data_IF_593658488688
#
_entry.id   IF_593658488688
#
_cell.length_a   1.000
_cell.length_b   1.000
_cell.length_c   1.000
_cell.angle_alpha   90.00
_cell.angle_beta   90.00
_cell.angle_gamma   90.00
#
_symmetry.space_group_name_H-M   'P 1'
#
loop_
_entity.id
_entity.type
_entity.pdbx_description
1 polymer ?
#
# COMPACT_ATOMS: atom_id res chain seq x y z
N UNK A 1 -19.96 6.77 10.02
CA UNK A 1 -20.27 5.86 8.38
C UNK A 1 -19.88 7.19 7.57
N UNK A 2 -18.97 6.80 6.94
CA UNK A 2 -19.01 8.12 5.67
C UNK A 2 -20.37 7.94 4.53
N UNK A 3 -21.12 8.83 4.67
CA UNK A 3 -22.27 8.40 3.07
C UNK A 3 -22.02 8.75 1.88
N UNK A 4 -22.15 7.82 0.85
CA UNK A 4 -21.54 8.51 -0.27
C UNK A 4 -22.48 8.96 -1.05
N UNK A 5 -22.37 10.61 -1.87
CA UNK A 5 -23.08 11.35 -2.20
C UNK A 5 -22.94 10.99 -3.91
N UNK A 6 -24.14 10.70 -4.61
CA UNK A 6 -23.72 10.95 -5.99
C UNK A 6 -24.35 12.18 -6.11
N UNK A 7 -23.38 12.69 -7.34
CA UNK A 7 -23.07 14.12 -7.35
C UNK A 7 -23.20 13.89 -9.38
N UNK A 8 -24.53 14.54 -9.95
CA UNK A 8 -25.21 14.55 -11.36
C UNK A 8 -23.80 15.04 -12.08
N UNK A 9 -24.17 14.23 -13.17
CA UNK A 9 -22.90 14.44 -14.59
C UNK A 9 -22.83 15.40 -15.46
N UNK A 10 -22.32 16.32 -15.43
CA UNK A 10 -22.37 17.68 -16.66
C UNK A 10 -21.05 16.79 -17.46
N UNK A 11 -21.11 16.86 -18.78
CA UNK A 11 -20.47 16.44 -20.08
C UNK A 11 -19.64 17.70 -20.60
N UNK A 12 -18.19 17.45 -19.96
CA UNK A 12 -16.80 18.37 -19.97
C UNK A 12 -15.91 17.71 -19.05
N UNK A 13 -14.96 16.97 -20.03
CA UNK A 13 -13.43 16.60 -19.20
C UNK A 13 -13.75 16.33 -17.73
N UNK A 14 -14.01 15.39 -16.97
CA UNK A 14 -13.94 14.84 -16.00
C UNK A 14 -13.02 13.89 -16.00
N UNK A 15 -11.51 14.98 -16.03
CA UNK A 15 -10.63 13.59 -15.53
C UNK A 15 -11.01 13.24 -13.92
N UNK A 16 -11.93 11.86 -14.33
CA UNK A 16 -12.22 11.70 -12.98
C UNK A 16 -11.34 11.49 -12.07
N UNK A 17 -11.24 12.69 -11.15
CA UNK A 17 -10.37 12.73 -9.87
C UNK A 17 -11.34 11.61 -9.07
N UNK A 18 -10.95 10.74 -8.92
CA UNK A 18 -10.90 9.63 -8.21
C UNK A 18 -10.76 10.10 -6.48
N UNK A 19 -11.60 10.59 -6.05
CA UNK A 19 -11.49 11.26 -4.53
C UNK A 19 -11.02 9.90 -3.87
N UNK A 20 -9.91 9.51 -3.66
CA UNK A 20 -9.27 8.73 -2.81
C UNK A 20 -9.47 8.88 -1.71
N UNK A 21 -9.67 7.95 -0.66
CA UNK A 21 -9.96 7.83 0.32
C UNK A 21 -8.54 8.08 0.94
N UNK A 22 -7.96 8.80 2.10
CA UNK A 22 -7.08 8.62 2.69
C UNK A 22 -6.24 7.31 3.07
N UNK A 23 -7.22 6.51 2.90
CA UNK A 23 -6.36 4.68 3.32
C UNK A 23 -6.40 4.50 1.82
N UNK A 24 -6.49 4.88 0.75
CA UNK A 24 -6.28 4.41 -0.72
C UNK A 24 -4.79 5.09 -1.33
N UNK A 25 -4.13 6.24 -0.60
CA UNK A 25 -3.03 6.40 -0.93
C UNK A 25 -2.13 5.50 -1.15
N UNK A 26 -2.20 4.46 -1.44
CA UNK A 26 -0.79 3.24 -1.44
C UNK A 26 -1.83 2.15 -2.35
N UNK A 27 -1.70 1.95 -3.53
CA UNK A 27 -2.22 0.78 -4.14
C UNK A 27 -1.54 -0.47 -3.76
N UNK A 28 -1.86 -1.90 -3.43
CA UNK A 28 -1.34 -3.19 -3.58
C UNK A 28 -1.33 -3.83 -5.33
N UNK A 29 -0.49 -4.28 -5.75
CA UNK A 29 -0.33 -4.25 -7.52
C UNK A 29 -0.40 -5.82 -7.17
N UNK A 30 -0.90 -6.78 -7.98
CA UNK A 30 -0.52 -7.56 -8.64
C UNK A 30 -1.09 -9.17 -7.21
N UNK A 31 -2.12 -8.65 -6.56
CA UNK A 31 -2.47 -9.60 -5.27
C UNK A 31 -2.75 -10.81 -5.18
N UNK A 32 -2.14 -11.66 -5.14
CA UNK A 32 -2.51 -13.14 -5.46
C UNK A 32 -3.44 -13.50 -4.40
N UNK A 33 -4.28 -14.78 -4.67
CA UNK A 33 -5.17 -15.31 -3.89
C UNK A 33 -4.84 -16.07 -3.33
N UNK A 34 -3.61 -16.45 -3.44
CA UNK A 34 -3.05 -17.39 -2.20
C UNK A 34 -1.35 -17.81 -2.39
N UNK A 35 -0.22 -17.40 -1.69
CA UNK A 35 1.36 -17.55 -1.75
C UNK A 35 1.96 -18.83 -1.37
N UNK A 36 3.03 -19.36 -1.72
CA UNK A 36 3.45 -21.02 -1.15
C UNK A 36 4.18 -20.14 0.36
N UNK A 37 3.88 -21.45 1.15
CA UNK A 37 4.50 -20.95 2.73
C UNK A 37 6.47 -20.70 2.73
N UNK A 38 6.74 -21.31 1.69
CA UNK A 38 8.26 -21.77 1.52
C UNK A 38 8.75 -20.87 0.79
N UNK A 39 8.57 -20.11 -0.12
CA UNK A 39 8.63 -19.02 -1.21
C UNK A 39 9.02 -17.32 -0.95
N UNK A 40 9.59 -16.96 -1.40
CA UNK A 40 9.58 -15.27 -1.16
C UNK A 40 8.09 -14.73 -1.67
N UNK A 41 7.71 -13.75 -0.72
CA UNK A 41 6.06 -13.40 -0.92
C UNK A 41 7.05 -12.15 -1.73
N UNK A 42 6.38 -11.88 -3.09
CA UNK A 42 6.91 -10.78 -3.72
C UNK A 42 6.03 -8.83 -3.47
N UNK A 43 5.98 -8.29 -2.64
CA UNK A 43 4.74 -7.45 -2.92
C UNK A 43 5.20 -5.84 -3.31
N UNK A 44 4.42 -5.91 -4.96
CA UNK A 44 4.24 -4.74 -5.50
C UNK A 44 3.11 -3.64 -4.67
N UNK A 45 3.97 -2.25 -4.59
CA UNK A 45 2.64 -1.24 -4.78
C UNK A 45 3.11 -0.35 -5.77
N UNK A 46 2.24 0.63 -5.62
CA UNK A 46 2.09 2.77 -5.76
C UNK A 46 2.43 2.94 -5.25
N UNK A 47 3.37 3.79 -4.94
CA UNK A 47 2.84 5.31 -3.98
C UNK A 47 2.14 6.34 -5.27
N UNK A 48 0.77 6.63 -4.74
CA UNK A 48 0.49 7.74 -5.42
C UNK A 48 0.48 9.21 -5.30
N UNK A 49 -0.08 10.23 -6.12
CA UNK A 49 0.35 11.59 -5.68
C UNK A 49 0.09 12.47 -3.96
N UNK A 50 -1.10 11.39 -3.77
CA UNK A 50 -1.26 12.00 -2.95
C UNK A 50 -0.72 11.67 -1.16
N UNK A 51 0.50 10.72 -0.98
CA UNK A 51 1.06 10.43 -0.58
C UNK A 51 2.65 11.01 -0.28
N UNK A 52 3.63 11.80 0.71
CA UNK A 52 4.86 11.50 0.57
C UNK A 52 5.09 10.66 1.52
N UNK A 53 6.24 9.30 1.12
CA UNK A 53 6.73 8.95 1.91
C UNK A 53 7.70 8.85 2.78
N UNK A 54 8.00 8.31 3.71
CA UNK A 54 9.13 8.75 4.81
C UNK A 54 9.87 7.81 5.30
N UNK A 55 10.84 7.72 5.83
CA UNK A 55 11.99 6.45 5.73
C UNK A 55 11.11 5.50 6.82
N UNK A 56 10.44 6.00 7.88
CA UNK A 56 9.53 5.16 8.39
C UNK A 56 8.23 4.60 8.77
N UNK A 57 8.05 4.71 7.38
CA UNK A 57 6.77 3.98 6.42
C UNK A 57 7.29 2.14 6.46
N UNK A 58 5.99 1.53 6.48
CA UNK A 58 6.92 0.22 6.75
C UNK A 58 5.17 -0.92 5.62
N UNK A 59 5.45 -1.54 5.49
CA UNK A 59 4.67 -2.59 4.69
C UNK A 59 4.60 -3.89 5.31
N UNK A 60 2.88 -4.19 5.96
CA UNK A 60 2.64 -5.38 7.28
C UNK A 60 1.77 -6.40 6.56
N UNK A 61 2.59 -8.12 7.09
CA UNK A 61 1.47 -8.31 6.44
C UNK A 61 0.21 -8.39 7.54
N UNK A 62 -1.05 -8.97 7.94
CA UNK A 62 -1.64 -8.76 8.74
C UNK A 62 -2.93 -10.07 8.71
N UNK A 63 -3.38 -10.15 9.95
CA UNK A 63 -4.61 -11.02 9.69
C UNK A 63 -5.55 -10.46 9.55
N UNK A 64 -6.76 -11.02 8.91
CA UNK A 64 -7.62 -9.95 8.52
C UNK A 64 -8.62 -10.50 9.27
N UNK A 65 -9.35 -8.28 9.88
CA UNK A 65 -9.24 -8.50 11.20
C UNK A 65 -8.81 -7.66 11.91
N UNK A 66 -7.37 -7.63 11.95
CA UNK A 66 -6.83 -6.74 12.73
C UNK A 66 -7.60 -5.28 13.21
N UNK A 67 -7.09 -4.57 14.53
CA UNK A 67 -7.84 -3.69 14.67
C UNK A 67 -6.74 -2.74 15.11
N UNK A 68 -5.26 -2.78 15.54
CA UNK A 68 -4.17 -1.71 15.42
C UNK A 68 -3.62 -1.88 14.34
N UNK A 69 -2.16 -0.86 13.93
CA UNK A 69 -1.01 -1.42 13.49
C UNK A 69 -0.03 -1.99 13.83
N UNK A 70 -0.12 -2.07 15.62
CA UNK A 70 0.27 -3.18 16.36
C UNK A 70 0.25 -5.17 15.98
N UNK A 71 -1.14 -5.35 15.31
CA UNK A 71 -1.70 -6.81 14.95
C UNK A 71 -0.87 -7.13 13.73
N UNK A 72 0.45 -6.54 13.57
CA UNK A 72 1.33 -7.22 12.25
C UNK A 72 1.77 -8.60 12.70
N UNK A 73 1.78 -9.83 11.73
CA UNK A 73 2.07 -10.95 11.75
C UNK A 73 3.68 -10.44 11.70
N UNK A 74 4.22 -9.67 10.37
CA UNK A 74 5.25 -9.64 9.78
C UNK A 74 5.47 -7.98 9.20
N UNK A 75 6.92 -7.58 9.64
CA UNK A 75 6.68 -6.54 8.65
C UNK A 75 8.04 -6.37 7.55
N UNK A 76 7.88 -5.17 6.88
CA UNK A 76 9.58 -4.69 6.14
C UNK A 76 9.17 -3.38 6.06
N UNK A 77 10.16 -2.55 6.18
CA UNK A 77 10.65 -1.54 6.09
C UNK A 77 10.40 -0.79 4.71
N UNK A 78 9.41 0.55 4.01
CA UNK A 78 9.22 0.55 2.81
C UNK A 78 10.66 0.99 2.50
N UNK A 79 11.22 0.71 1.67
CA UNK A 79 12.75 1.39 0.98
C UNK A 79 12.40 2.90 0.21
N UNK A 80 13.24 4.00 1.14
CA UNK A 80 13.02 5.43 0.41
C UNK A 80 13.06 5.65 -1.05
N UNK A 81 12.39 5.87 -1.79
CA UNK A 81 12.81 6.35 -3.18
C UNK A 81 13.59 7.37 -3.21
N UNK A 82 15.17 6.96 -3.78
CA UNK A 82 16.34 7.97 -4.23
C UNK A 82 15.93 9.51 -4.52
N UNK A 83 15.42 9.47 -5.85
CA UNK A 83 14.85 10.77 -6.72
C UNK A 83 13.52 11.26 -6.41
N UNK A 84 13.05 11.07 -4.75
CA UNK A 84 10.99 11.44 -4.85
C UNK A 84 10.71 12.50 -5.31
N UNK A 85 10.00 12.82 -6.50
CA UNK A 85 9.44 13.92 -7.06
C UNK A 85 7.83 13.84 -5.85
N UNK A 86 7.65 15.22 -5.18
CA UNK A 86 6.48 15.54 -4.89
C UNK A 86 4.86 15.20 -5.73
N UNK A 87 3.71 14.97 -5.68
CA UNK A 87 2.69 14.60 -6.57
C UNK A 87 3.44 13.15 -7.47
N UNK A 88 4.29 12.89 -7.69
CA UNK A 88 4.72 11.92 -8.66
C UNK A 88 4.20 10.34 -8.03
N UNK A 89 4.01 9.68 -8.87
CA UNK A 89 3.48 8.47 -8.89
C UNK A 89 4.87 7.49 -8.64
N UNK A 90 5.38 6.49 -7.60
CA UNK A 90 6.08 5.68 -7.84
C UNK A 90 5.88 4.37 -7.37
N UNK A 91 6.35 3.58 -8.10
CA UNK A 91 6.43 1.79 -8.34
C UNK A 91 7.61 1.53 -7.38
N UNK A 92 6.91 0.29 -6.51
CA UNK A 92 8.27 0.33 -5.40
C UNK A 92 7.84 -1.58 -5.17
N UNK A 93 8.54 -2.31 -4.52
CA UNK A 93 8.52 -3.87 -3.99
C UNK A 93 9.27 -4.13 -2.59
N UNK A 94 8.62 -4.78 -2.19
CA UNK A 94 9.51 -5.51 -0.95
C UNK A 94 9.39 -6.51 -1.00
N UNK A 95 10.11 -7.67 -0.58
CA UNK A 95 10.47 -9.33 -0.63
C UNK A 95 10.15 -9.44 1.15
N UNK A 96 9.18 -10.23 1.07
CA UNK A 96 9.27 -10.86 2.88
C UNK A 96 9.63 -12.35 1.98
N UNK A 97 10.71 -12.79 3.06
CA UNK A 97 11.08 -13.64 3.14
C UNK A 97 10.71 -14.80 4.55
N UNK A 98 10.68 -16.12 4.18
CA UNK A 98 10.27 -16.91 5.18
C UNK A 98 11.63 -16.75 6.39
N UNK A 99 12.50 -16.59 6.24
CA UNK A 99 13.95 -16.86 6.96
C UNK A 99 13.93 -15.58 8.42
N UNK A 100 14.41 -16.58 9.58
CA UNK A 100 14.48 -16.77 10.82
C UNK A 100 13.12 -15.60 11.25
N UNK A 101 12.40 -16.45 12.33
CA UNK A 101 11.76 -16.50 13.52
C UNK A 101 13.18 -17.18 14.46
N UNK A 102 14.01 -15.93 14.54
CA UNK A 102 15.12 -15.86 15.67
C UNK A 102 15.86 -14.28 15.65
N UNK A 103 14.60 -13.42 16.07
CA UNK A 103 15.08 -12.40 16.65
C UNK A 103 16.20 -13.07 17.92
N UNK A 104 17.25 -12.57 18.21
CA UNK A 104 17.84 -13.69 20.17
C UNK A 104 17.02 -12.62 20.99
#
# INVERSE_FOLDING_TARGET
MSSFQVVDSSPGSSVSVMETSNFAHVIFQNVGKSFLPQAPLECHYTLTPYITPHPKDWVGIFKVGWSTARDYYTFLWSPMPESYEPGSSVHRTVMFQENETNCP
#
